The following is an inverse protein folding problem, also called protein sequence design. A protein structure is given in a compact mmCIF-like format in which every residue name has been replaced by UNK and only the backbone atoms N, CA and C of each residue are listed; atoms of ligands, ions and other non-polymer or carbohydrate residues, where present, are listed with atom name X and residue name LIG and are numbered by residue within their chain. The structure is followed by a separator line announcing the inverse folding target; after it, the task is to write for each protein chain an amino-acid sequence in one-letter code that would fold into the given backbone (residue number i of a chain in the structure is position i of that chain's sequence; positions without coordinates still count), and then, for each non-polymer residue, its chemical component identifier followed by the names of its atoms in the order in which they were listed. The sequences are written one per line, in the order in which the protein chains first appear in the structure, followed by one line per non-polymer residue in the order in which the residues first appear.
data_IF_592535276837
#
_entry.id   IF_592535276837
#
_cell.length_a   1.000
_cell.length_b   1.000
_cell.length_c   1.000
_cell.angle_alpha   90.00
_cell.angle_beta   90.00
_cell.angle_gamma   90.00
#
_symmetry.space_group_name_H-M   'P 1'
#
loop_
_entity.id
_entity.type
_entity.pdbx_description
1 polymer ?
#
# COMPACT_ATOMS: atom_id res chain seq x y z
N UNK A 1 18.22 22.92 7.97
CA UNK A 1 17.03 22.45 7.02
C UNK A 1 16.00 21.68 7.67
N UNK A 2 14.91 22.40 7.35
CA UNK A 2 13.57 21.71 7.79
C UNK A 2 13.86 20.08 7.79
N UNK A 3 13.66 19.78 9.07
CA UNK A 3 13.60 18.11 8.68
C UNK A 3 12.54 17.74 7.86
N UNK A 4 12.70 16.92 6.55
CA UNK A 4 11.76 16.29 5.84
C UNK A 4 10.76 15.17 6.65
N UNK A 5 9.98 15.11 6.58
CA UNK A 5 8.12 14.51 7.31
C UNK A 5 8.62 13.21 6.83
N UNK A 6 8.78 12.25 7.96
CA UNK A 6 8.68 10.85 7.25
C UNK A 6 7.53 10.30 7.55
N UNK A 7 6.77 9.74 6.56
CA UNK A 7 5.59 9.25 6.48
C UNK A 7 5.48 7.72 6.44
N UNK A 8 4.63 7.20 6.91
CA UNK A 8 4.07 5.48 7.25
C UNK A 8 2.47 5.50 5.78
N UNK A 9 2.93 4.74 5.19
CA UNK A 9 1.88 4.53 4.09
C UNK A 9 1.51 2.78 4.65
N UNK A 10 0.30 2.53 4.95
CA UNK A 10 -0.80 1.83 5.22
C UNK A 10 -1.62 1.88 4.03
N UNK A 11 -1.89 0.53 3.25
CA UNK A 11 -2.82 0.60 2.43
C UNK A 11 -3.66 -0.67 2.82
N UNK A 12 -5.17 -0.82 2.73
CA UNK A 12 -5.73 -1.92 3.00
C UNK A 12 -6.42 -2.13 1.26
N UNK A 13 -6.15 -3.05 1.04
CA UNK A 13 -6.29 -3.69 -0.63
C UNK A 13 -7.22 -4.37 -0.92
N UNK A 14 -8.04 -4.74 0.13
CA UNK A 14 -9.33 -5.17 -0.05
C UNK A 14 -10.31 -4.04 -0.48
N UNK A 15 -10.09 -3.44 0.31
CA UNK A 15 -11.25 -1.90 -0.03
C UNK A 15 -10.88 -0.42 -1.14
N UNK A 16 -9.52 -1.11 -1.03
CA UNK A 16 -8.92 0.39 -2.18
C UNK A 16 -8.56 -0.36 -3.53
N UNK A 17 -8.81 0.75 -4.47
CA UNK A 17 -8.31 -0.39 -5.85
C UNK A 17 -6.28 0.27 -6.25
N UNK A 18 -6.03 -0.77 -6.80
CA UNK A 18 -4.48 -0.31 -6.93
C UNK A 18 -4.26 0.42 -8.03
N UNK A 19 -5.29 1.44 -8.81
CA UNK A 19 -5.04 2.18 -9.70
C UNK A 19 -5.11 3.80 -9.27
N UNK A 20 -5.07 4.07 -8.07
CA UNK A 20 -4.82 5.02 -7.47
C UNK A 20 -3.48 5.11 -6.57
N UNK A 21 -2.19 4.28 -6.73
CA UNK A 21 -1.49 3.91 -5.64
C UNK A 21 -0.35 4.80 -6.55
N UNK A 22 -0.07 5.16 -7.94
CA UNK A 22 0.94 6.29 -8.17
C UNK A 22 0.38 7.61 -7.76
N UNK A 23 -0.68 8.12 -8.60
CA UNK A 23 -0.91 9.63 -7.78
C UNK A 23 -0.88 9.59 -6.00
N UNK A 24 -1.56 8.74 -5.38
CA UNK A 24 -0.88 8.90 -3.66
C UNK A 24 0.54 9.50 -3.25
N UNK A 25 1.42 8.17 -4.19
CA UNK A 25 3.31 7.99 -3.76
C UNK A 25 3.80 9.58 -4.67
N UNK A 26 2.74 10.03 -5.72
CA UNK A 26 3.48 11.20 -6.20
C UNK A 26 2.92 12.98 -5.28
N UNK A 27 1.71 12.22 -4.36
CA UNK A 27 1.60 13.52 -3.58
C UNK A 27 2.56 13.36 -2.55
N UNK A 28 2.20 12.30 -2.05
CA UNK A 28 3.10 11.94 -0.38
C UNK A 28 4.26 12.73 -0.71
N UNK A 29 5.13 12.45 -2.01
CA UNK A 29 6.16 12.39 -2.39
C UNK A 29 6.38 14.33 -2.09
N UNK A 30 6.01 15.05 -2.28
CA UNK A 30 5.36 16.40 -2.32
C UNK A 30 5.42 16.87 -0.40
N UNK A 31 5.16 15.85 0.29
CA UNK A 31 4.88 16.27 1.95
C UNK A 31 6.08 15.81 2.61
N UNK A 32 6.57 14.79 2.35
CA UNK A 32 7.90 14.04 2.64
C UNK A 32 8.52 13.08 2.20
N UNK A 33 9.21 12.16 3.08
CA UNK A 33 9.51 10.85 2.55
C UNK A 33 8.58 9.75 3.02
N UNK A 34 8.47 9.07 2.38
CA UNK A 34 7.39 7.89 2.92
C UNK A 34 8.45 6.68 3.11
N UNK A 35 8.96 6.16 4.13
CA UNK A 35 10.05 5.03 4.66
C UNK A 35 8.99 4.05 5.09
N UNK A 36 8.05 3.99 4.90
CA UNK A 36 7.07 2.16 5.43
C UNK A 36 5.95 2.54 4.40
N UNK A 37 5.86 1.24 3.89
CA UNK A 37 4.98 1.20 2.78
C UNK A 37 4.22 -0.44 2.96
N UNK A 38 3.22 -0.38 3.51
CA UNK A 38 2.47 -1.85 3.94
C UNK A 38 1.23 -1.61 3.12
N UNK A 39 0.70 -3.23 2.50
CA UNK A 39 -0.47 -3.21 2.05
C UNK A 39 -0.34 -4.40 2.29
N UNK A 40 -2.00 -4.23 3.13
CA UNK A 40 -2.84 -5.30 3.72
C UNK A 40 -3.58 -5.95 2.89
N UNK A 41 -3.96 -7.10 2.78
CA UNK A 41 -5.01 -8.51 2.20
C UNK A 41 -4.77 -9.44 2.32
N UNK A 42 -6.32 -10.15 1.76
CA UNK A 42 -5.63 -11.27 1.21
C UNK A 42 -5.44 -11.66 -0.16
N UNK A 43 -4.00 -12.06 -0.42
CA UNK A 43 -2.76 -12.27 -1.13
C UNK A 43 -3.39 -13.76 -1.79
N UNK A 44 -4.01 -14.32 -0.86
CA UNK A 44 -4.34 -15.61 -1.58
C UNK A 44 -5.45 -15.66 -2.78
N UNK A 45 -6.34 -13.90 -2.36
CA UNK A 45 -7.09 -14.04 -3.67
C UNK A 45 -7.58 -13.31 -4.76
N UNK A 46 -7.39 -14.05 -5.64
CA UNK A 46 -7.40 -13.37 -6.98
C UNK A 46 -7.63 -12.11 -7.10
N UNK A 47 -8.58 -11.26 -6.78
CA UNK A 47 -8.81 -10.25 -6.49
C UNK A 47 -7.50 -8.89 -6.52
N UNK A 48 -7.00 -9.42 -5.55
CA UNK A 48 -5.73 -8.25 -5.52
C UNK A 48 -4.50 -8.72 -6.93
N UNK A 49 -4.58 -9.35 -7.68
CA UNK A 49 -3.63 -10.09 -8.46
C UNK A 49 -3.27 -8.32 -9.41
N UNK A 50 -3.96 -7.56 -9.10
CA UNK A 50 -3.41 -6.17 -10.01
C UNK A 50 -2.96 -4.94 -8.64
N UNK A 51 -2.89 -5.34 -7.72
CA UNK A 51 -2.11 -5.15 -6.38
C UNK A 51 -1.11 -5.81 -6.21
N UNK A 52 -0.60 -7.17 -6.49
CA UNK A 52 0.73 -7.84 -6.65
C UNK A 52 1.24 -7.30 -7.87
N UNK A 53 1.24 -6.63 -8.99
CA UNK A 53 1.58 -5.78 -9.62
C UNK A 53 2.64 -4.71 -9.48
N UNK A 54 1.87 -4.30 -8.83
CA UNK A 54 1.54 -2.53 -8.41
C UNK A 54 2.87 -3.09 -7.25
N UNK A 55 2.80 -3.57 -6.05
CA UNK A 55 3.93 -4.13 -4.74
C UNK A 55 5.03 -3.19 -5.24
N UNK A 56 5.89 -4.73 -6.09
CA UNK A 56 6.91 -4.80 -6.31
C UNK A 56 7.78 -3.01 -7.32
N UNK A 57 7.13 -2.72 -7.80
CA UNK A 57 7.43 -1.28 -8.40
C UNK A 57 7.74 -0.11 -7.77
N UNK A 58 6.86 -0.27 -6.61
CA UNK A 58 6.87 0.94 -5.75
C UNK A 58 7.60 0.22 -4.02
N UNK A 59 8.06 -0.85 -4.35
CA UNK A 59 9.01 -1.14 -3.06
C UNK A 59 7.61 -1.44 -1.87
N UNK A 60 6.48 -1.50 -2.21
CA UNK A 60 5.54 -1.68 -1.33
C UNK A 60 5.33 -3.32 -0.92
N UNK A 61 5.25 -3.46 0.80
CA UNK A 61 5.59 -5.04 1.54
C UNK A 61 3.74 -4.95 1.50
N UNK A 62 3.70 -6.32 0.95
CA UNK A 62 2.75 -7.18 1.35
C UNK A 62 2.77 -7.75 2.89
N UNK A 63 1.52 -7.69 3.41
CA UNK A 63 0.99 -8.17 4.45
C UNK A 63 -0.07 -8.62 3.95
N UNK A 64 0.05 -10.00 4.71
CA UNK A 64 -1.19 -11.19 4.44
C UNK A 64 -2.31 -11.25 5.48
N UNK A 65 -3.89 -10.54 5.04
CA UNK A 65 -4.39 -10.66 6.33
C UNK A 65 -5.04 -11.87 6.61
N UNK A 66 -5.59 -12.46 7.64
CA UNK A 66 -6.53 -13.40 8.00
C UNK A 66 -7.71 -12.97 8.27
N UNK A 67 -8.52 -13.59 7.44
CA UNK A 67 -9.95 -13.08 7.87
C UNK A 67 -10.24 -13.49 9.50
N UNK A 68 -10.61 -13.05 10.42
CA UNK A 68 -10.53 -12.84 11.98
C UNK A 68 -12.26 -13.95 11.85
N UNK A 69 -13.18 -13.81 11.18
CA UNK A 69 -14.30 -14.30 11.59
C UNK A 69 -15.10 -14.71 9.94
N UNK A 70 -14.83 -16.32 10.06
CA UNK A 70 -16.04 -16.84 9.14
C UNK A 70 -17.54 -16.33 9.79
N UNK A 71 -18.15 -15.78 8.51
CA UNK A 71 -19.92 -15.50 8.89
C UNK A 71 -20.10 -16.82 8.70
#
# INVERSE_FOLDING_TARGET
MPEAKRIALLIDCDNVSHSAIEGVLEELAKHGTVNVRHAHGDWNSPSLGGWAEKLHPHAIRPMQQFAYTKG
#
